data_IF_145789451956
#
_entry.id   IF_145789451956
#
_cell.length_a   1.000
_cell.length_b   1.000
_cell.length_c   1.000
_cell.angle_alpha   90.00
_cell.angle_beta   90.00
_cell.angle_gamma   90.00
#
_symmetry.space_group_name_H-M   'P 1'
#
loop_
_entity.id
_entity.type
_entity.pdbx_description
1 polymer ?
#
# COMPACT_ATOMS: atom_id res chain seq x y z
N UNK A 1 -34.34 -16.52 -48.51
CA UNK A 1 -33.91 -16.04 -47.27
C UNK A 1 -32.39 -16.88 -46.50
N UNK A 2 -31.65 -16.14 -47.06
CA UNK A 2 -30.07 -16.25 -46.17
C UNK A 2 -30.04 -16.46 -44.82
N UNK A 3 -30.02 -17.11 -44.13
CA UNK A 3 -30.11 -16.80 -42.61
C UNK A 3 -28.39 -17.22 -42.50
N UNK A 4 -27.92 -15.94 -42.43
CA UNK A 4 -26.24 -16.09 -41.73
C UNK A 4 -26.36 -16.47 -40.43
N UNK A 5 -25.77 -17.79 -40.09
CA UNK A 5 -25.34 -18.36 -39.21
C UNK A 5 -24.53 -17.50 -38.46
N UNK A 6 -23.98 -17.11 -37.27
CA UNK A 6 -23.40 -15.76 -36.82
C UNK A 6 -22.00 -16.92 -36.03
N UNK A 7 -21.13 -17.42 -36.47
CA UNK A 7 -20.10 -17.89 -36.14
C UNK A 7 -19.22 -17.20 -35.09
N UNK A 8 -19.78 -16.86 -33.95
CA UNK A 8 -18.79 -16.19 -33.11
C UNK A 8 -18.25 -16.76 -32.09
N UNK A 9 -17.36 -16.73 -31.46
CA UNK A 9 -16.56 -17.71 -30.45
C UNK A 9 -17.68 -17.85 -29.18
N UNK A 10 -17.54 -18.98 -28.93
CA UNK A 10 -18.63 -19.07 -27.38
C UNK A 10 -18.44 -17.79 -26.29
N UNK A 11 -19.67 -18.17 -26.08
CA UNK A 11 -19.80 -16.43 -25.26
C UNK A 11 -19.19 -17.23 -23.93
N UNK A 12 -18.13 -16.18 -23.54
CA UNK A 12 -17.33 -16.29 -22.31
C UNK A 12 -19.05 -15.70 -21.38
N UNK A 13 -19.23 -16.56 -20.52
CA UNK A 13 -19.83 -16.02 -19.36
C UNK A 13 -18.73 -15.40 -18.45
N UNK A 14 -18.80 -14.23 -18.81
CA UNK A 14 -18.42 -13.17 -17.73
C UNK A 14 -18.55 -13.64 -16.33
N UNK A 15 -17.72 -13.85 -15.42
CA UNK A 15 -18.16 -13.88 -13.65
C UNK A 15 -18.57 -12.63 -13.08
N UNK A 16 -19.63 -12.69 -12.61
CA UNK A 16 -20.16 -11.28 -12.36
C UNK A 16 -19.10 -10.98 -10.74
N UNK A 17 -18.40 -10.80 -11.19
CA UNK A 17 -16.84 -9.44 -10.68
C UNK A 17 -16.08 -9.00 -11.53
N UNK A 18 -16.12 -7.73 -11.62
CA UNK A 18 -15.39 -6.90 -12.49
C UNK A 18 -13.96 -6.66 -11.48
N UNK A 19 -13.26 -6.08 -12.37
CA UNK A 19 -11.51 -5.75 -12.09
C UNK A 19 -11.99 -4.57 -10.76
N UNK A 20 -12.78 -3.39 -11.43
CA UNK A 20 -12.83 -2.52 -10.56
C UNK A 20 -13.99 -2.60 -9.53
N UNK A 21 -14.53 -3.66 -8.95
CA UNK A 21 -15.46 -4.05 -7.80
C UNK A 21 -14.26 -4.31 -6.68
N UNK A 22 -13.27 -5.37 -7.40
CA UNK A 22 -12.20 -5.57 -6.63
C UNK A 22 -10.87 -4.62 -6.32
N UNK A 23 -10.51 -3.57 -7.36
CA UNK A 23 -9.87 -3.15 -6.69
C UNK A 23 -10.13 -1.58 -5.45
N UNK A 24 -11.83 -1.42 -5.75
CA UNK A 24 -12.96 -0.37 -4.55
C UNK A 24 -12.61 -2.10 -3.13
N UNK A 25 -13.01 -2.68 -3.19
CA UNK A 25 -12.45 -3.42 -2.13
C UNK A 25 -11.15 -3.49 -1.56
N UNK A 26 -9.93 -3.95 -2.76
CA UNK A 26 -9.15 -3.29 -1.93
C UNK A 26 -8.81 -1.59 -1.26
N UNK A 27 -9.85 -0.90 -1.69
CA UNK A 27 -9.27 0.74 -1.01
C UNK A 27 -9.66 0.28 0.07
N UNK A 28 -11.31 -0.03 0.32
CA UNK A 28 -11.76 -0.28 1.63
C UNK A 28 -11.00 -0.93 2.56
N UNK A 29 -10.16 -1.83 2.11
CA UNK A 29 -9.53 -2.84 2.99
C UNK A 29 -8.29 -1.98 3.33
N UNK A 30 -7.93 -0.84 2.75
CA UNK A 30 -7.15 -0.38 3.20
C UNK A 30 -7.62 0.84 4.29
N UNK A 31 -8.38 1.36 4.44
CA UNK A 31 -9.49 2.38 5.11
C UNK A 31 -8.83 2.50 6.45
N UNK A 32 -8.92 1.28 7.25
CA UNK A 32 -8.94 0.99 8.65
C UNK A 32 -7.22 1.66 8.76
N UNK A 33 -6.46 0.83 7.92
CA UNK A 33 -5.05 1.38 8.08
C UNK A 33 -4.33 3.10 8.34
N UNK A 34 -5.41 3.36 7.11
CA UNK A 34 -5.36 4.88 6.59
C UNK A 34 -5.61 5.68 7.82
N UNK A 35 -6.92 5.28 8.61
CA UNK A 35 -7.66 6.09 9.43
C UNK A 35 -6.62 6.10 10.68
N UNK A 36 -5.96 4.88 10.75
CA UNK A 36 -5.03 4.51 11.91
C UNK A 36 -3.89 5.52 12.12
N UNK A 37 -3.39 5.75 10.74
CA UNK A 37 -1.83 6.49 10.48
C UNK A 37 -2.30 7.75 10.48
N UNK A 38 -3.69 8.43 9.88
CA UNK A 38 -3.73 9.74 10.32
C UNK A 38 -4.09 10.38 11.82
N UNK A 39 -4.57 9.28 12.91
CA UNK A 39 -4.88 9.08 14.31
C UNK A 39 -3.84 9.46 14.97
N UNK A 40 -2.51 8.42 14.59
CA UNK A 40 -1.27 8.97 14.93
C UNK A 40 -0.01 9.65 14.80
N UNK A 41 -0.05 10.12 13.61
CA UNK A 41 0.54 11.17 12.83
C UNK A 41 -0.04 12.65 12.57
N UNK A 42 -1.50 12.65 12.55
CA UNK A 42 -1.87 13.81 12.40
C UNK A 42 -2.46 14.30 10.79
N UNK A 43 -2.36 15.74 11.06
CA UNK A 43 -2.83 16.69 10.06
C UNK A 43 -1.85 16.33 8.85
N UNK A 44 -0.56 16.14 8.79
CA UNK A 44 0.78 15.78 7.91
C UNK A 44 0.31 14.95 7.03
N UNK A 45 -0.17 13.60 7.89
CA UNK A 45 -0.56 12.25 7.35
C UNK A 45 -1.73 12.28 5.98
N UNK A 46 -2.62 12.72 6.63
CA UNK A 46 -3.44 12.87 5.74
C UNK A 46 -3.44 13.81 4.40
N UNK A 47 -2.98 15.06 4.86
CA UNK A 47 -2.32 16.20 3.51
C UNK A 47 -1.05 15.07 2.74
N UNK A 48 -0.51 13.77 3.36
CA UNK A 48 0.65 12.75 2.53
C UNK A 48 -0.68 11.87 1.59
N UNK A 49 -1.81 11.53 2.44
CA UNK A 49 -2.67 10.52 1.84
C UNK A 49 -3.07 11.59 0.81
N UNK A 50 -4.77 12.43 0.91
CA UNK A 50 -4.46 13.19 -0.23
C UNK A 50 -3.84 13.77 -1.54
N UNK A 51 -2.68 13.86 -0.99
CA UNK A 51 -1.76 14.30 -2.49
C UNK A 51 -1.17 13.39 -3.00
N UNK A 52 -1.42 12.24 -2.64
CA UNK A 52 -0.82 11.00 -3.40
C UNK A 52 -1.72 10.16 -4.23
N UNK A 53 -2.93 10.40 -3.46
CA UNK A 53 -4.47 9.86 -4.40
C UNK A 53 -4.54 10.87 -5.40
N UNK A 54 -4.67 11.71 -5.35
CA UNK A 54 -4.78 13.08 -6.49
C UNK A 54 -3.66 13.35 -7.09
N UNK A 55 -2.51 12.77 -6.71
CA UNK A 55 -1.55 12.68 -7.90
C UNK A 55 -1.36 11.86 -8.98
N UNK A 56 -1.63 10.42 -8.31
CA UNK A 56 -2.10 9.23 -8.99
C UNK A 56 -2.84 9.08 -9.55
N UNK A 57 -4.04 9.22 -9.37
CA UNK A 57 -5.41 9.79 -10.51
C UNK A 57 -4.73 10.78 -11.84
N UNK A 58 -4.12 12.36 -11.40
CA UNK A 58 -4.09 13.17 -12.31
C UNK A 58 -2.97 12.55 -13.45
N UNK A 59 -1.80 11.86 -12.92
CA UNK A 59 -0.76 11.29 -13.79
C UNK A 59 -1.24 10.22 -14.44
N UNK A 60 -2.11 9.37 -13.99
CA UNK A 60 -2.85 8.40 -15.04
C UNK A 60 -3.70 9.05 -15.66
N UNK A 61 -4.21 9.56 -15.45
CA UNK A 61 -5.19 10.03 -16.48
C UNK A 61 -5.05 11.40 -17.34
N UNK A 62 -3.85 11.74 -17.24
CA UNK A 62 -3.02 13.13 -18.11
C UNK A 62 -2.50 11.56 -19.00
N UNK A 63 -1.91 10.68 -18.89
CA UNK A 63 -1.09 9.25 -19.74
C UNK A 63 -1.67 8.95 -20.61
N UNK A 64 -2.93 8.68 -19.57
CA UNK A 64 -3.76 8.00 -20.57
C UNK A 64 -4.66 8.96 -21.95
N UNK A 65 -4.99 10.45 -21.25
CA UNK A 65 -5.43 11.49 -22.23
C UNK A 65 -4.51 11.43 -23.19
N UNK A 66 -3.00 11.39 -23.09
CA UNK A 66 -2.00 11.67 -24.55
C UNK A 66 -2.27 10.36 -25.18
N UNK A 67 -2.07 9.28 -24.71
CA UNK A 67 -1.84 8.46 -25.06
C UNK A 67 -2.96 7.47 -26.45
N UNK A 68 -4.05 8.41 -26.07
CA UNK A 68 -5.49 7.49 -26.66
C UNK A 68 -5.98 8.73 -27.42
N UNK A 69 -5.20 10.28 -27.11
CA UNK A 69 -5.95 11.22 -28.32
C UNK A 69 -7.17 11.87 -27.87
N UNK A 70 -7.37 11.27 -26.54
CA UNK A 70 -9.00 11.82 -26.06
C UNK A 70 -9.81 11.26 -24.76
N UNK A 71 -10.56 11.91 -24.15
CA UNK A 71 -11.10 11.36 -22.77
C UNK A 71 -11.80 10.37 -23.12
N UNK A 72 -11.88 9.90 -24.32
CA UNK A 72 -12.98 8.51 -24.33
C UNK A 72 -12.81 7.20 -23.59
N UNK A 73 -11.51 7.30 -22.62
CA UNK A 73 -11.71 5.80 -21.92
C UNK A 73 -11.20 6.43 -20.46
N UNK A 74 -12.15 7.79 -20.17
CA UNK A 74 -11.99 8.37 -18.93
C UNK A 74 -12.81 7.27 -17.74
N UNK A 75 -13.62 6.23 -18.28
CA UNK A 75 -14.25 5.42 -17.09
C UNK A 75 -12.67 4.69 -16.21
N UNK A 76 -11.66 4.43 -17.23
CA UNK A 76 -10.32 3.84 -16.61
C UNK A 76 -10.23 4.65 -15.51
N UNK A 77 -10.12 6.02 -15.17
CA UNK A 77 -9.42 7.28 -14.13
C UNK A 77 -10.53 6.40 -12.88
N UNK A 78 -11.34 5.56 -13.18
CA UNK A 78 -12.26 5.26 -11.94
C UNK A 78 -12.19 4.07 -11.96
N UNK A 79 -11.44 3.25 -12.19
CA UNK A 79 -11.37 1.86 -12.17
C UNK A 79 -10.72 1.05 -11.07
N UNK A 80 -10.53 2.47 -9.64
CA UNK A 80 -9.99 2.55 -8.69
C UNK A 80 -8.73 2.12 -8.52
N UNK A 81 -7.71 1.64 -9.68
CA UNK A 81 -6.52 1.00 -9.22
C UNK A 81 -5.27 2.26 -9.25
N UNK A 82 -5.31 3.66 -9.83
CA UNK A 82 -4.76 4.41 -9.70
C UNK A 82 -4.75 5.01 -8.02
N UNK A 83 -5.96 4.68 -7.57
CA UNK A 83 -6.37 5.32 -6.34
C UNK A 83 -5.20 3.94 -5.19
N UNK A 84 -5.84 2.49 -5.70
CA UNK A 84 -4.90 1.82 -4.77
C UNK A 84 -3.50 2.08 -4.72
N UNK A 85 -2.82 2.17 -6.16
CA UNK A 85 -1.44 2.44 -6.35
C UNK A 85 -0.85 3.48 -5.10
N UNK A 86 -1.89 4.61 -5.64
CA UNK A 86 -1.31 5.71 -4.98
C UNK A 86 -1.57 5.72 -2.90
N UNK A 87 -2.74 5.08 -2.83
CA UNK A 87 -2.91 4.89 -1.30
C UNK A 87 -1.49 3.75 -0.89
N UNK A 88 -1.39 2.88 -1.26
CA UNK A 88 0.03 1.97 -1.61
C UNK A 88 1.03 2.87 -0.93
N UNK A 89 1.32 3.88 -1.80
CA UNK A 89 2.80 5.01 -1.68
C UNK A 89 2.64 5.89 -1.15
N UNK A 90 1.37 6.06 -0.76
CA UNK A 90 1.50 6.80 0.75
C UNK A 90 1.63 6.25 1.75
N UNK A 91 1.28 4.74 2.37
CA UNK A 91 1.16 4.72 3.49
C UNK A 91 2.52 3.88 3.62
N UNK A 92 3.43 3.17 2.51
CA UNK A 92 4.86 3.02 2.57
C UNK A 92 5.40 4.41 2.87
N UNK A 93 5.14 5.49 2.64
CA UNK A 93 6.23 6.68 2.85
C UNK A 93 6.45 6.91 4.50
N UNK A 94 7.53 8.10 4.83
CA UNK A 94 7.42 8.01 5.77
C UNK A 94 6.54 9.33 6.51
N UNK A 95 5.79 9.57 7.48
CA UNK A 95 4.57 10.79 7.82
C UNK A 95 5.67 12.03 7.34
N UNK A 96 7.10 11.94 7.57
CA UNK A 96 7.72 13.91 7.46
C UNK A 96 8.01 14.24 6.23
N UNK A 97 7.65 13.10 4.91
CA UNK A 97 8.22 12.65 3.55
C UNK A 97 7.59 14.17 3.14
N UNK A 98 8.53 15.21 2.17
CA UNK A 98 7.80 16.26 1.53
C UNK A 98 7.00 15.79 0.09
N UNK A 99 6.07 16.56 -0.08
CA UNK A 99 4.65 16.46 -0.57
C UNK A 99 5.51 16.31 -1.96
N UNK A 100 6.14 17.13 -2.78
CA UNK A 100 6.97 16.58 -4.10
C UNK A 100 7.50 15.47 -4.16
N UNK A 101 7.96 14.71 -3.11
CA UNK A 101 8.65 12.99 -3.33
C UNK A 101 7.61 12.01 -3.82
N UNK A 102 6.28 12.47 -2.97
CA UNK A 102 5.71 11.67 -3.05
C UNK A 102 4.73 11.60 -4.31
N UNK A 103 4.40 13.15 -4.95
CA UNK A 103 4.46 13.40 -6.82
C UNK A 103 5.31 12.09 -7.39
N UNK A 104 6.48 12.36 -7.21
CA UNK A 104 7.80 11.85 -8.21
C UNK A 104 7.39 10.10 -7.76
N UNK A 105 7.13 9.92 -6.91
CA UNK A 105 7.08 8.45 -6.40
C UNK A 105 5.94 7.87 -7.22
N UNK A 106 4.57 8.96 -7.50
CA UNK A 106 3.39 8.39 -8.11
C UNK A 106 3.74 8.49 -9.68
N UNK A 107 4.50 9.34 -10.05
CA UNK A 107 4.67 9.36 -11.41
C UNK A 107 6.13 8.18 -11.76
N UNK A 108 7.04 7.65 -10.98
CA UNK A 108 7.59 6.46 -11.09
C UNK A 108 6.67 5.14 -11.81
N UNK A 109 6.04 5.10 -10.63
CA UNK A 109 5.09 3.97 -10.44
C UNK A 109 3.95 3.73 -11.53
N UNK A 110 3.24 4.83 -11.98
CA UNK A 110 2.24 5.09 -13.08
C UNK A 110 2.90 5.25 -14.37
N UNK A 111 4.07 5.64 -14.83
CA UNK A 111 4.87 5.87 -15.63
C UNK A 111 5.39 5.06 -16.12
N UNK A 112 6.53 4.09 -15.16
CA UNK A 112 7.20 3.30 -15.53
C UNK A 112 6.91 1.79 -15.18
N UNK A 113 6.24 1.74 -13.98
CA UNK A 113 6.23 0.71 -13.11
C UNK A 113 4.53 -0.17 -14.01
N UNK A 114 3.65 0.93 -14.02
CA UNK A 114 2.54 0.21 -14.75
C UNK A 114 2.42 0.80 -16.17
N UNK A 115 2.50 1.61 -16.72
CA UNK A 115 2.13 2.15 -18.43
C UNK A 115 3.07 1.92 -19.43
N UNK A 116 4.54 1.46 -18.82
CA UNK A 116 5.09 1.27 -20.01
C UNK A 116 5.36 -0.14 -20.28
N UNK A 117 4.46 -0.87 -19.20
CA UNK A 117 4.25 -2.41 -19.57
C UNK A 117 2.77 -2.81 -20.16
N UNK A 118 1.89 -1.95 -20.46
CA UNK A 118 0.65 -1.86 -21.03
C UNK A 118 -0.25 -0.89 -20.36
N UNK A 119 -0.23 -1.20 -18.82
CA UNK A 119 -1.24 -0.86 -18.08
C UNK A 119 -1.97 -1.73 -16.92
N UNK A 120 -3.18 -2.20 -16.75
CA UNK A 120 -3.49 -3.06 -15.50
C UNK A 120 -3.41 -4.22 -16.16
N UNK A 121 -2.65 -5.41 -15.49
CA UNK A 121 -3.24 -6.82 -16.33
C UNK A 121 -1.68 -7.37 -15.99
N UNK A 122 -0.47 -6.58 -16.61
CA UNK A 122 0.49 -6.47 -17.42
C UNK A 122 1.53 -6.19 -16.40
N UNK A 123 1.42 -5.80 -15.68
CA UNK A 123 2.28 -5.00 -14.79
C UNK A 123 3.12 -6.22 -13.82
N UNK A 124 4.56 -6.30 -14.27
CA UNK A 124 5.51 -7.64 -14.04
C UNK A 124 5.54 -7.55 -12.52
N UNK A 125 6.19 -6.11 -12.15
CA UNK A 125 6.57 -5.65 -10.56
C UNK A 125 5.09 -5.13 -10.20
N UNK A 126 4.77 -5.03 -8.48
CA UNK A 126 4.21 -4.16 -8.09
C UNK A 126 4.77 -2.74 -7.93
N UNK A 127 3.67 -2.01 -8.74
CA UNK A 127 3.71 -0.38 -9.04
C UNK A 127 4.35 0.85 -7.74
N UNK A 128 3.51 0.48 -6.29
CA UNK A 128 4.02 0.60 -5.55
C UNK A 128 5.56 0.32 -4.84
N UNK A 129 5.79 -0.45 -4.74
CA UNK A 129 7.27 -1.24 -4.75
C UNK A 129 8.25 -0.56 -5.47
N UNK A 130 7.83 -0.33 -6.93
CA UNK A 130 8.75 -0.06 -7.73
C UNK A 130 9.43 1.45 -7.36
N UNK A 131 8.62 2.13 -7.22
CA UNK A 131 8.21 3.66 -7.07
C UNK A 131 9.00 4.08 -5.54
N UNK A 132 9.10 2.67 -4.20
CA UNK A 132 9.81 3.16 -3.22
C UNK A 132 10.79 2.77 -3.05
N UNK A 133 11.48 1.67 -4.20
CA UNK A 133 12.50 1.14 -4.28
C UNK A 133 13.34 2.48 -4.77
N UNK A 134 12.82 2.71 -6.14
CA UNK A 134 13.63 4.50 -6.98
C UNK A 134 13.75 5.57 -5.36
N UNK A 135 12.78 5.98 -5.08
CA UNK A 135 12.62 6.99 -4.33
C UNK A 135 13.66 6.57 -3.03
N UNK A 136 13.62 5.79 -2.69
CA UNK A 136 14.64 4.90 -1.44
C UNK A 136 16.07 5.13 -1.79
N UNK A 137 16.47 4.64 -3.29
CA UNK A 137 18.39 4.82 -3.36
C UNK A 137 18.12 6.38 -4.24
N UNK A 138 17.23 7.55 -4.45
CA UNK A 138 17.46 8.77 -4.58
C UNK A 138 17.54 9.88 -3.85
N UNK A 139 16.55 9.32 -2.70
CA UNK A 139 16.63 10.02 -1.75
C UNK A 139 16.77 9.53 -0.17
N UNK A 140 17.58 8.56 0.08
CA UNK A 140 17.54 7.32 1.26
C UNK A 140 17.28 8.21 2.80
N UNK A 141 17.81 9.66 2.88
CA UNK A 141 18.03 10.24 3.63
C UNK A 141 16.51 10.79 4.30
N UNK A 142 15.85 11.13 3.64
CA UNK A 142 14.32 11.52 3.60
C UNK A 142 13.28 10.25 4.01
N UNK A 143 13.82 9.45 3.04
CA UNK A 143 13.10 8.08 3.38
C UNK A 143 13.37 6.98 4.41
N UNK A 144 14.40 7.87 5.06
CA UNK A 144 15.26 7.01 6.93
C UNK A 144 14.85 7.67 7.72
N UNK A 145 14.09 8.57 7.71
CA UNK A 145 13.24 9.67 8.49
C UNK A 145 12.48 9.40 9.27
N UNK A 146 12.55 8.92 10.47
CA UNK A 146 11.28 8.00 10.99
C UNK A 146 11.01 9.28 12.39
N UNK A 147 9.58 9.30 12.06
CA UNK A 147 9.20 10.64 13.21
C UNK A 147 8.29 9.33 14.52
N UNK A 148 8.16 10.13 15.83
CA UNK A 148 7.35 9.50 16.35
C UNK A 148 6.12 9.55 16.71
N UNK A 149 5.17 9.21 17.14
CA UNK A 149 3.80 9.06 16.67
C UNK A 149 3.44 10.05 17.68
N UNK A 150 2.91 11.30 17.48
CA UNK A 150 1.56 12.23 18.30
C UNK A 150 1.12 12.23 19.42
N UNK A 151 0.35 10.88 19.15
CA UNK A 151 -0.73 10.45 19.96
C UNK A 151 -1.72 11.11 19.96
N UNK A 152 -2.82 10.52 19.92
CA UNK A 152 -4.40 10.48 19.56
C UNK A 152 -5.14 12.33 19.90
N UNK A 153 -4.28 12.87 20.75
CA UNK A 153 -4.50 14.25 20.48
C UNK A 153 -3.93 15.58 20.34
N UNK A 154 -2.66 15.34 19.66
CA UNK A 154 -2.08 16.48 18.93
C UNK A 154 -1.91 16.41 17.75
N UNK A 155 -2.96 16.91 16.76
CA UNK A 155 -3.10 16.74 15.51
C UNK A 155 -2.31 17.89 14.34
N UNK A 156 -1.77 18.52 15.17
CA UNK A 156 -1.11 19.93 14.82
C UNK A 156 0.05 20.17 15.20
N UNK A 157 0.65 19.30 16.14
CA UNK A 157 1.70 19.59 16.89
C UNK A 157 2.86 19.00 16.08
N UNK A 158 4.45 19.50 15.78
CA UNK A 158 5.06 19.24 15.22
C UNK A 158 5.60 18.06 15.03
N UNK A 159 6.13 17.06 14.08
CA UNK A 159 6.49 15.54 14.14
C UNK A 159 8.18 15.89 15.00
N UNK A 160 8.51 14.92 15.76
CA UNK A 160 10.30 14.79 16.26
C UNK A 160 10.02 13.88 15.64
N UNK A 161 11.63 13.79 15.28
CA UNK A 161 12.60 12.38 14.74
C UNK A 161 12.64 11.65 15.88
N UNK A 162 12.26 10.24 15.71
CA UNK A 162 12.64 9.46 16.68
C UNK A 162 13.16 7.91 16.14
N UNK A 163 13.86 6.79 17.39
CA UNK A 163 14.37 5.64 16.35
C UNK A 163 12.89 5.21 15.86
N UNK A 164 13.17 3.91 15.04
CA UNK A 164 11.91 2.88 14.97
C UNK A 164 12.17 1.48 15.95
N UNK A 165 11.39 0.82 16.14
CA UNK A 165 11.30 -0.43 17.09
C UNK A 165 12.73 -1.46 16.54
N UNK A 166 12.76 -1.62 15.50
CA UNK A 166 13.41 -2.20 14.68
C UNK A 166 15.11 -1.49 14.42
N UNK A 167 15.09 0.03 14.35
CA UNK A 167 16.56 0.50 14.91
C UNK A 167 16.65 0.78 16.11
N UNK A 168 16.36 -0.12 17.40
CA UNK A 168 16.67 -0.34 18.66
C UNK A 168 15.43 0.73 19.48
N UNK A 169 14.83 1.49 19.07
CA UNK A 169 13.86 1.90 20.11
C UNK A 169 13.19 0.68 21.26
N UNK A 170 12.96 1.42 22.44
CA UNK A 170 12.51 0.48 23.55
C UNK A 170 10.48 0.50 23.01
N UNK A 171 10.07 -0.29 22.55
CA UNK A 171 8.21 -0.29 22.23
C UNK A 171 7.69 -1.41 23.04
N UNK A 172 6.63 -1.38 23.56
CA UNK A 172 5.99 -2.35 24.22
C UNK A 172 5.44 -3.06 22.90
N UNK A 173 5.04 -4.60 22.77
CA UNK A 173 4.65 -5.62 22.04
C UNK A 173 3.06 -4.88 21.38
N UNK A 174 2.67 -4.23 22.78
CA UNK A 174 0.95 -3.72 22.97
C UNK A 174 1.14 -2.45 22.23
N UNK A 175 2.36 -1.60 22.36
CA UNK A 175 2.23 -0.25 20.99
C UNK A 175 2.27 -0.48 19.96
N UNK A 176 2.93 -1.81 19.85
CA UNK A 176 3.09 -1.94 18.20
C UNK A 176 2.45 -2.53 17.78
N UNK A 177 0.96 -3.31 18.62
CA UNK A 177 0.10 -4.23 17.85
C UNK A 177 -0.96 -3.44 18.05
N UNK A 178 -1.05 -2.29 18.97
CA UNK A 178 -2.29 -0.77 18.85
C UNK A 178 -1.79 0.02 17.87
N UNK A 179 -0.48 0.38 17.58
CA UNK A 179 -0.63 1.93 16.94
C UNK A 179 0.95 2.73 17.06
N UNK A 180 1.14 2.40 18.33
CA UNK A 180 1.86 3.81 18.86
C UNK A 180 3.28 3.63 19.00
N UNK A 181 3.23 3.81 17.57
CA UNK A 181 5.18 3.04 17.01
C UNK A 181 5.55 4.28 15.95
N UNK A 182 6.86 4.77 15.58
CA UNK A 182 7.24 5.07 14.88
C UNK A 182 7.61 4.15 13.62
N UNK A 183 7.69 4.74 11.96
CA UNK A 183 8.00 4.14 10.84
C UNK A 183 6.87 4.81 10.07
N UNK A 184 7.07 3.33 8.77
CA UNK A 184 6.05 4.21 7.65
C UNK A 184 4.43 4.35 8.09
N UNK A 185 3.55 5.25 7.56
CA UNK A 185 2.29 5.43 7.75
C UNK A 185 1.58 4.23 7.91
N UNK A 186 1.87 3.23 7.05
CA UNK A 186 1.18 1.86 6.88
C UNK A 186 1.61 0.68 8.02
N UNK A 187 2.62 1.30 8.53
CA UNK A 187 3.10 0.36 9.55
C UNK A 187 2.78 0.15 11.13
N UNK A 188 1.80 1.35 11.20
CA UNK A 188 1.92 1.93 12.77
C UNK A 188 0.85 0.63 13.43
N UNK A 189 -0.02 -0.34 12.99
CA UNK A 189 -1.05 -1.14 13.29
C UNK A 189 -0.86 -2.47 12.70
N UNK A 190 -0.63 -2.92 13.49
CA UNK A 190 -0.63 -4.72 13.31
C UNK A 190 -2.49 -4.82 13.17
N UNK A 191 -3.07 -4.48 14.18
CA UNK A 191 -4.33 -4.64 14.69
C UNK A 191 -5.24 -4.38 13.09
N UNK A 192 -4.93 -3.06 12.32
CA UNK A 192 -5.50 -2.65 11.86
C UNK A 192 -5.46 -2.95 9.86
N UNK A 193 -3.93 -3.37 9.46
CA UNK A 193 -3.66 -4.35 9.35
C UNK A 193 -4.62 -5.74 8.82
N UNK A 194 -4.43 -6.22 10.10
CA UNK A 194 -5.30 -7.62 10.08
C UNK A 194 -6.73 -7.83 9.86
N UNK A 195 -7.44 -6.43 10.62
CA UNK A 195 -8.47 -6.13 10.27
C UNK A 195 -8.87 -6.02 8.65
N UNK A 196 -8.18 -5.27 7.50
CA UNK A 196 -8.04 -4.84 6.34
C UNK A 196 -7.28 -6.62 5.74
N UNK A 197 -6.75 -7.05 5.75
CA UNK A 197 -6.75 -8.37 5.49
C UNK A 197 -7.87 -9.75 5.43
N UNK A 198 -7.85 -9.82 7.11
CA UNK A 198 -9.26 -10.24 7.30
C UNK A 198 -10.36 -10.01 5.95
N UNK A 199 -10.70 -8.75 5.93
CA UNK A 199 -11.93 -8.17 5.32
C UNK A 199 -11.81 -8.54 3.58
N UNK A 200 -10.58 -8.92 3.06
CA UNK A 200 -9.68 -9.38 1.59
C UNK A 200 -9.92 -11.01 1.55
N UNK A 201 -9.37 -11.69 2.83
CA UNK A 201 -10.01 -12.65 3.12
C UNK A 201 -11.07 -13.55 2.44
N UNK A 202 -12.11 -13.14 3.55
CA UNK A 202 -13.52 -13.13 3.56
C UNK A 202 -14.31 -13.01 2.12
N UNK A 203 -13.81 -11.85 1.41
CA UNK A 203 -14.25 -11.47 0.02
C UNK A 203 -13.78 -12.69 -1.15
N UNK A 204 -13.04 -13.18 -0.66
CA UNK A 204 -11.38 -14.18 -1.51
C UNK A 204 -11.09 -13.65 -2.19
N UNK A 205 -10.55 -12.38 -2.01
CA UNK A 205 -9.94 -11.90 -2.95
C UNK A 205 -8.24 -12.12 -3.25
N UNK A 206 -7.79 -12.58 -1.92
CA UNK A 206 -6.60 -13.28 -1.41
C UNK A 206 -6.70 -14.40 -0.97
N UNK A 207 -5.37 -15.46 -1.57
CA UNK A 207 -5.25 -16.38 -1.08
C UNK A 207 -4.30 -16.40 0.21
N UNK A 208 -4.87 -16.92 1.52
CA UNK A 208 -4.91 -17.27 2.81
C UNK A 208 -3.22 -17.82 2.76
N UNK A 209 -2.83 -18.50 1.73
CA UNK A 209 -1.38 -19.20 1.66
C UNK A 209 -0.30 -18.15 1.31
N UNK A 210 -0.40 -17.16 0.30
CA UNK A 210 0.57 -16.50 0.77
C UNK A 210 0.78 -15.45 1.65
N UNK A 211 0.03 -14.94 2.72
CA UNK A 211 0.53 -14.11 3.57
C UNK A 211 1.49 -14.65 4.90
N UNK A 212 0.06 -16.20 4.83
CA UNK A 212 0.88 -17.00 6.20
C UNK A 212 2.45 -17.92 5.62
N UNK A 213 2.10 -18.05 4.43
CA UNK A 213 3.74 -18.76 3.63
C UNK A 213 4.86 -17.45 4.32
N UNK A 214 4.44 -15.95 3.59
CA UNK A 214 5.37 -14.72 3.94
C UNK A 214 5.80 -14.82 5.73
N UNK A 215 4.58 -14.63 6.06
CA UNK A 215 4.67 -14.60 7.59
C UNK A 215 5.25 -15.25 8.46
N UNK A 216 5.39 -16.63 7.97
CA UNK A 216 5.77 -18.07 8.54
C UNK A 216 7.25 -18.14 8.18
N UNK A 217 7.79 -17.74 6.83
CA UNK A 217 8.77 -17.86 6.35
C UNK A 217 9.77 -17.20 7.33
N UNK A 218 9.31 -15.84 7.35
CA UNK A 218 10.03 -14.72 8.07
C UNK A 218 10.28 -14.64 9.97
N UNK A 219 8.97 -15.79 10.37
CA UNK A 219 8.97 -15.55 11.37
C UNK A 219 9.80 -17.17 12.07
N UNK A 220 10.04 -18.39 10.97
CA UNK A 220 11.26 -19.43 11.08
C UNK A 220 12.67 -18.43 11.24
N UNK A 221 13.17 -17.50 10.13
CA UNK A 221 14.24 -17.24 10.44
C UNK A 221 14.66 -16.48 11.32
N UNK A 222 13.57 -15.77 11.94
CA UNK A 222 13.56 -14.70 13.49
C UNK A 222 14.18 -15.90 14.55
N UNK A 223 12.88 -16.88 14.35
CA UNK A 223 13.17 -17.70 15.39
C UNK A 223 14.81 -17.94 15.69
N UNK A 224 15.81 -18.50 14.46
CA UNK A 224 16.74 -18.94 14.80
C UNK A 224 17.99 -17.77 14.96
N UNK A 225 17.68 -16.87 14.31
CA UNK A 225 18.42 -15.67 14.66
C UNK A 225 18.30 -15.50 16.24
N UNK A 226 17.31 -15.39 16.79
CA UNK A 226 16.92 -14.65 18.52
C UNK A 226 17.04 -15.98 19.10
N UNK A 227 17.96 -16.83 18.54
CA UNK A 227 18.27 -17.83 20.11
C UNK A 227 16.63 -18.50 20.60
N UNK A 228 15.77 -19.07 19.97
CA UNK A 228 14.97 -19.67 20.01
C UNK A 228 13.55 -18.41 21.57
N UNK A 229 14.25 -17.37 21.51
CA UNK A 229 13.30 -16.17 22.01
C UNK A 229 11.83 -15.82 21.35
N UNK A 230 10.80 -16.04 22.05
CA UNK A 230 9.39 -16.30 21.50
C UNK A 230 9.00 -15.12 21.37
N UNK A 231 8.99 -13.65 22.27
CA UNK A 231 9.12 -12.81 22.18
C UNK A 231 9.97 -11.94 20.99
N UNK A 232 11.28 -12.06 21.02
CA UNK A 232 11.76 -11.81 20.25
C UNK A 232 11.08 -11.62 18.55
N UNK A 233 10.98 -13.10 18.38
CA UNK A 233 9.82 -13.08 17.10
C UNK A 233 9.09 -12.47 16.89
N UNK A 234 8.30 -12.43 17.77
CA UNK A 234 6.71 -11.46 17.77
C UNK A 234 7.25 -10.17 17.45
N UNK A 235 8.06 -9.28 18.69
CA UNK A 235 8.38 -8.50 18.32
C UNK A 235 9.38 -8.09 16.75
N UNK A 236 10.20 -8.43 16.24
CA UNK A 236 10.60 -9.13 14.61
C UNK A 236 9.21 -9.02 13.45
N UNK A 237 8.22 -9.88 14.07
CA UNK A 237 6.72 -9.87 13.09
C UNK A 237 6.40 -8.74 12.86
N UNK A 238 6.03 -8.05 14.31
CA UNK A 238 5.24 -7.18 14.68
C UNK A 238 5.68 -5.52 13.98
N UNK A 239 7.37 -5.61 13.84
CA UNK A 239 8.33 -4.51 13.64
C UNK A 239 8.36 -3.91 12.74
N UNK A 240 8.16 -2.90 12.46
CA UNK A 240 7.73 -2.60 10.63
C UNK A 240 6.73 -3.28 9.44
N UNK A 241 7.27 -2.98 8.25
CA UNK A 241 6.25 -3.31 6.79
C UNK A 241 5.93 -4.73 6.41
N UNK A 242 6.99 -5.55 7.12
CA UNK A 242 6.51 -6.83 6.86
C UNK A 242 5.12 -7.15 7.13
N UNK A 243 4.19 -7.07 8.05
CA UNK A 243 2.69 -6.88 7.79
C UNK A 243 2.30 -6.97 6.43
N UNK A 244 2.65 -5.16 6.60
CA UNK A 244 1.91 -4.71 5.25
C UNK A 244 2.13 -5.35 3.85
N UNK A 245 3.42 -5.61 3.96
CA UNK A 245 3.75 -6.54 2.80
C UNK A 245 3.43 -7.71 2.64
N UNK A 246 3.31 -8.32 3.39
CA UNK A 246 2.44 -9.88 3.49
C UNK A 246 0.67 -9.64 3.15
N UNK A 247 0.53 -8.57 3.08
CA UNK A 247 -1.26 -8.77 3.56
C UNK A 247 -1.96 -7.80 1.93
N UNK A 248 -1.03 -7.06 1.85
CA UNK A 248 -1.73 -5.73 0.55
C UNK A 248 -0.43 -5.48 -0.49
N UNK A 249 0.82 -5.88 -0.45
CA UNK A 249 1.45 -6.89 -1.33
C UNK A 249 1.92 -7.69 -2.15
N UNK A 250 2.22 -8.57 -1.19
CA UNK A 250 2.51 -9.99 -1.91
C UNK A 250 1.52 -10.56 -2.79
N UNK A 251 -0.29 -10.46 -2.50
CA UNK A 251 -1.33 -10.89 -2.58
C UNK A 251 -1.91 -10.12 -3.74
#
# INVERSE_FOLDING_TARGET
MSDKFLTGPSPHILGGKSISSIMWDVVIALIPVSLVSVLYFGLHALILLITSLVSARVIEGGFMAIRHKGFKHAGVIFDGSAAVTGLLIALIMPPTAPLWLVVIANAVAILLAKQAYGGIGNNIFNPALVARAFVFMAWPVIMTAWSNPLGLGNWFADLTTGATPLGGAEASLLEMFLGNTGGCLGETSALAISIGGLYLLLKGHIDWRIPVGFIGSAALFAFFSSQFSLYDVAFNLLAGGLLFGAVFMAT
#
